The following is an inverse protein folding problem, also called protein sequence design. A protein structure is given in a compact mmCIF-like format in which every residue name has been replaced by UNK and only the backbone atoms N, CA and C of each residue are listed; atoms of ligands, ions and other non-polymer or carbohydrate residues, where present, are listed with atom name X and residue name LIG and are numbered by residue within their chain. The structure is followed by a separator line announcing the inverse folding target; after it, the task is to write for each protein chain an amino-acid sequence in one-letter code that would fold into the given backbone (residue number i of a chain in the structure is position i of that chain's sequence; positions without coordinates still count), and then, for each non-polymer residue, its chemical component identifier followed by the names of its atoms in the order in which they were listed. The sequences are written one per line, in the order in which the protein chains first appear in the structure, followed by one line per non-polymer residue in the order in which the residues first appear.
data_IF_212356311308
#
_entry.id   IF_212356311308
#
_cell.length_a   1.000
_cell.length_b   1.000
_cell.length_c   1.000
_cell.angle_alpha   90.00
_cell.angle_beta   90.00
_cell.angle_gamma   90.00
#
_symmetry.space_group_name_H-M   'P 1'
#
loop_
_entity.id
_entity.type
_entity.pdbx_description
1 polymer ?
#
# COMPACT_ATOMS: atom_id res chain seq x y z
N UNK A 1 10.91 -21.74 -29.82
CA UNK A 1 12.44 -21.24 -29.64
C UNK A 1 11.71 -19.03 -28.22
N UNK A 2 12.21 -19.59 -27.30
CA UNK A 2 12.63 -18.44 -26.56
C UNK A 2 13.17 -17.47 -26.27
N UNK A 3 13.43 -16.34 -26.72
CA UNK A 3 14.15 -15.11 -26.53
C UNK A 3 13.93 -14.40 -25.40
N UNK A 4 15.01 -14.30 -24.71
CA UNK A 4 14.67 -13.64 -23.35
C UNK A 4 14.93 -11.98 -22.97
N UNK A 5 16.11 -11.66 -24.46
CA UNK A 5 16.87 -10.65 -24.67
C UNK A 5 15.18 -9.93 -25.19
N UNK A 6 14.70 -10.29 -26.35
CA UNK A 6 14.14 -9.54 -27.32
C UNK A 6 12.48 -9.81 -26.45
N UNK A 7 12.19 -10.49 -25.57
CA UNK A 7 11.13 -10.92 -24.53
C UNK A 7 9.91 -11.21 -25.79
N UNK A 8 11.03 -12.21 -26.34
CA UNK A 8 9.68 -12.79 -27.92
C UNK A 8 9.74 -14.37 -27.84
N UNK A 9 8.65 -14.62 -28.44
CA UNK A 9 8.38 -16.07 -28.70
C UNK A 9 8.30 -16.35 -30.24
N UNK A 10 9.90 -17.46 -30.92
CA UNK A 10 9.83 -17.23 -32.07
C UNK A 10 8.77 -18.41 -32.38
N UNK A 11 7.88 -18.70 -33.50
CA UNK A 11 6.90 -19.35 -33.85
C UNK A 11 6.81 -19.74 -35.20
N UNK A 12 7.02 -21.16 -35.78
CA UNK A 12 6.72 -21.47 -37.17
C UNK A 12 5.43 -21.57 -37.47
N UNK A 13 5.32 -20.13 -38.17
CA UNK A 13 3.82 -19.99 -38.94
C UNK A 13 4.52 -20.37 -40.36
N UNK A 14 3.95 -21.19 -41.00
CA UNK A 14 3.68 -21.29 -42.40
C UNK A 14 5.29 -21.14 -42.91
N UNK A 15 6.64 -22.21 -42.41
CA UNK A 15 7.68 -22.36 -42.79
C UNK A 15 8.76 -20.85 -42.94
N UNK A 16 7.95 -19.88 -41.90
CA UNK A 16 8.46 -18.86 -41.31
C UNK A 16 8.97 -18.78 -39.86
N UNK A 17 9.91 -18.62 -39.15
CA UNK A 17 10.00 -18.20 -37.55
C UNK A 17 9.24 -16.72 -37.71
N UNK A 18 8.36 -17.21 -36.93
CA UNK A 18 7.64 -15.40 -36.62
C UNK A 18 8.07 -14.88 -35.28
N UNK A 19 8.41 -14.06 -35.04
CA UNK A 19 8.55 -13.95 -33.51
C UNK A 19 7.46 -12.53 -33.04
N UNK A 20 6.82 -12.88 -32.13
CA UNK A 20 5.90 -12.56 -30.86
C UNK A 20 6.53 -12.09 -29.98
N UNK A 21 6.15 -10.78 -29.52
CA UNK A 21 6.15 -9.95 -27.86
C UNK A 21 5.57 -10.49 -27.16
N UNK A 22 6.71 -10.95 -26.09
CA UNK A 22 5.54 -11.76 -24.83
C UNK A 22 4.06 -10.80 -24.31
N UNK A 23 3.76 -9.48 -24.32
CA UNK A 23 3.26 -8.68 -24.31
C UNK A 23 1.68 -8.94 -25.13
N UNK A 24 2.04 -9.82 -26.16
CA UNK A 24 0.76 -10.12 -27.35
C UNK A 24 -0.07 -11.84 -26.95
N UNK A 25 0.51 -12.47 -25.97
CA UNK A 25 0.44 -13.92 -25.84
C UNK A 25 -0.57 -13.40 -24.40
N UNK A 26 -2.00 -13.96 -24.33
CA UNK A 26 -2.47 -13.81 -23.53
C UNK A 26 -2.54 -14.91 -22.10
N UNK A 27 -2.50 -15.75 -23.11
CA UNK A 27 -2.42 -17.73 -22.13
C UNK A 27 -1.15 -18.66 -22.89
N UNK A 28 -0.76 -19.61 -22.39
CA UNK A 28 -0.80 -21.15 -22.77
C UNK A 28 -0.73 -21.46 -22.38
N UNK A 29 -1.28 -22.79 -22.86
CA UNK A 29 -2.09 -24.39 -22.55
C UNK A 29 -1.14 -25.31 -23.07
N UNK A 30 -0.71 -26.72 -22.52
CA UNK A 30 -0.54 -28.04 -22.60
C UNK A 30 -1.43 -28.65 -22.25
N UNK A 31 -1.79 -29.65 -23.38
CA UNK A 31 -2.41 -31.13 -22.95
C UNK A 31 -2.03 -32.09 -23.79
N UNK A 32 -1.77 -33.57 -23.07
CA UNK A 32 -1.37 -34.41 -23.40
C UNK A 32 -2.65 -35.54 -23.83
N UNK A 33 -2.31 -35.72 -24.98
CA UNK A 33 -3.19 -36.78 -25.85
C UNK A 33 -2.73 -38.24 -26.20
N UNK A 34 -2.56 -38.92 -25.82
CA UNK A 34 -2.25 -40.70 -26.23
C UNK A 34 -0.38 -40.08 -26.37
N UNK A 35 -0.16 -40.46 -28.00
CA UNK A 35 0.85 -40.39 -27.92
C UNK A 35 1.81 -38.95 -28.00
N UNK A 36 0.65 -38.21 -28.18
CA UNK A 36 1.29 -36.71 -28.85
C UNK A 36 0.88 -35.48 -27.27
N UNK A 37 1.80 -34.19 -27.29
CA UNK A 37 1.73 -33.28 -26.74
C UNK A 37 1.31 -32.26 -27.45
N UNK A 38 0.30 -31.33 -26.73
CA UNK A 38 -0.31 -30.29 -27.79
C UNK A 38 -0.11 -28.84 -27.09
N UNK A 39 1.24 -28.01 -27.28
CA UNK A 39 1.03 -26.53 -27.26
C UNK A 39 0.22 -25.62 -27.56
N UNK A 40 -0.77 -24.92 -26.97
CA UNK A 40 -1.44 -24.13 -27.78
C UNK A 40 -1.17 -22.78 -27.05
N UNK A 41 -0.88 -21.51 -27.83
CA UNK A 41 -0.79 -20.61 -27.37
C UNK A 41 -2.07 -19.02 -27.92
N UNK A 42 -2.38 -18.73 -26.96
CA UNK A 42 -3.65 -18.05 -27.22
C UNK A 42 -2.81 -16.57 -27.25
N UNK A 43 -3.08 -15.73 -28.25
CA UNK A 43 -2.58 -14.02 -28.02
C UNK A 43 -4.30 -13.15 -27.72
N UNK A 44 -3.56 -11.91 -27.36
CA UNK A 44 -4.78 -10.88 -26.82
C UNK A 44 -4.99 -10.58 -28.36
N UNK A 45 -6.01 -10.44 -28.66
CA UNK A 45 -7.37 -9.50 -29.99
C UNK A 45 -8.06 -9.11 -29.38
N UNK A 46 -8.15 -7.60 -30.00
CA UNK A 46 -9.44 -6.97 -30.01
C UNK A 46 -10.71 -6.98 -30.08
N UNK A 47 -11.84 -6.89 -29.73
CA UNK A 47 -13.04 -7.77 -29.84
C UNK A 47 -13.92 -8.95 -29.33
N UNK A 48 -12.96 -8.75 -28.56
CA UNK A 48 -13.39 -10.51 -28.01
C UNK A 48 -14.66 -9.96 -26.42
N UNK A 49 -15.60 -9.86 -26.50
CA UNK A 49 -17.10 -10.44 -25.59
C UNK A 49 -17.61 -8.96 -25.00
N UNK A 50 -18.20 -8.32 -25.35
CA UNK A 50 -18.79 -7.36 -25.27
C UNK A 50 -19.35 -7.53 -23.71
N UNK A 51 -18.74 -6.39 -22.99
CA UNK A 51 -18.61 -6.15 -21.45
C UNK A 51 -17.97 -6.46 -20.32
N UNK A 52 -16.39 -6.58 -20.80
CA UNK A 52 -15.21 -6.65 -19.97
C UNK A 52 -14.50 -4.93 -20.11
N UNK A 53 -14.25 -4.47 -18.76
CA UNK A 53 -14.01 -3.66 -18.93
C UNK A 53 -12.32 -3.34 -19.89
N UNK A 54 -11.91 -4.17 -19.88
CA UNK A 54 -10.28 -4.48 -21.06
C UNK A 54 -10.98 -4.45 -22.21
N UNK A 55 -11.71 -4.47 -22.80
CA UNK A 55 -11.91 -4.68 -24.52
C UNK A 55 -11.54 -3.06 -25.19
N UNK A 56 -10.06 -3.05 -26.23
CA UNK A 56 -9.99 -2.36 -26.48
C UNK A 56 -10.25 -2.67 -28.16
N UNK A 57 -10.98 -1.21 -28.52
CA UNK A 57 -11.80 -1.07 -29.74
C UNK A 57 -10.92 -2.04 -30.87
N UNK A 58 -11.39 -2.27 -32.04
CA UNK A 58 -10.29 -2.58 -33.28
C UNK A 58 -10.48 -0.44 -34.23
N UNK A 59 -8.72 -0.45 -34.19
CA UNK A 59 -8.68 0.56 -34.84
C UNK A 59 -8.69 0.50 -36.05
N UNK A 60 -8.76 -0.59 -36.68
CA UNK A 60 -9.14 -1.29 -38.07
C UNK A 60 -9.99 -2.29 -38.11
N UNK A 61 -11.16 -1.57 -38.60
CA UNK A 61 -12.24 -3.14 -38.75
C UNK A 61 -12.16 -3.80 -39.36
N UNK A 62 -10.95 -3.63 -40.72
CA UNK A 62 -10.76 -4.83 -41.99
C UNK A 62 -9.62 -5.56 -41.38
N UNK A 63 -8.63 -5.25 -39.70
CA UNK A 63 -7.78 -6.09 -39.78
C UNK A 63 -7.61 -7.46 -39.17
N UNK A 64 -7.05 -8.02 -39.58
CA UNK A 64 -7.55 -9.94 -39.17
C UNK A 64 -6.14 -10.10 -38.20
N UNK A 65 -6.52 -10.99 -37.43
CA UNK A 65 -4.92 -11.68 -36.10
C UNK A 65 -5.68 -12.56 -35.83
N UNK A 66 -4.26 -13.23 -35.51
CA UNK A 66 -4.29 -14.68 -34.73
C UNK A 66 -4.92 -14.94 -33.57
N UNK A 67 -5.66 -15.29 -33.52
CA UNK A 67 -6.46 -15.61 -31.94
C UNK A 67 -5.54 -16.92 -31.15
N UNK A 68 -5.01 -17.78 -31.85
CA UNK A 68 -4.46 -18.66 -31.23
C UNK A 68 -3.35 -19.85 -32.26
N UNK A 69 -2.60 -19.98 -32.16
CA UNK A 69 -2.07 -21.04 -32.35
C UNK A 69 -1.49 -22.73 -31.53
N UNK A 70 -1.82 -24.26 -32.59
CA UNK A 70 -1.56 -25.12 -31.81
C UNK A 70 -0.32 -26.11 -32.60
N UNK A 71 0.67 -26.32 -31.39
CA UNK A 71 1.20 -27.23 -32.23
C UNK A 71 1.33 -28.74 -31.46
N UNK A 72 1.68 -29.88 -32.58
CA UNK A 72 1.78 -31.13 -31.90
C UNK A 72 3.00 -31.73 -32.00
N UNK A 73 3.62 -32.22 -30.86
CA UNK A 73 4.66 -32.98 -30.80
C UNK A 73 4.56 -34.19 -30.01
N UNK A 74 5.59 -35.29 -30.53
CA UNK A 74 5.32 -36.64 -29.66
C UNK A 74 7.06 -36.19 -28.88
N UNK A 75 7.34 -35.32 -28.73
CA UNK A 75 8.47 -34.77 -27.24
C UNK A 75 7.77 -34.17 -26.43
N UNK A 76 6.79 -34.79 -25.43
CA UNK A 76 7.03 -34.06 -24.55
C UNK A 76 7.33 -33.05 -23.68
N UNK A 77 8.33 -33.56 -23.13
CA UNK A 77 9.58 -32.59 -22.18
C UNK A 77 9.92 -31.56 -22.90
N UNK A 78 9.95 -31.56 -24.49
CA UNK A 78 10.84 -30.12 -24.96
C UNK A 78 9.36 -29.18 -25.31
N UNK A 79 8.17 -29.48 -24.90
CA UNK A 79 6.98 -29.05 -25.17
C UNK A 79 6.70 -28.53 -23.29
N UNK A 80 7.26 -29.30 -22.22
CA UNK A 80 7.20 -29.03 -21.14
C UNK A 80 7.90 -28.06 -20.65
N UNK A 81 9.10 -28.01 -21.18
CA UNK A 81 10.41 -26.84 -21.13
C UNK A 81 9.88 -25.45 -21.70
N UNK A 82 9.33 -25.57 -23.57
CA UNK A 82 8.57 -24.11 -23.78
C UNK A 82 7.17 -23.63 -22.63
N UNK A 83 6.56 -24.45 -22.26
CA UNK A 83 5.29 -24.03 -21.30
C UNK A 83 5.88 -23.34 -20.32
N UNK A 84 6.95 -23.89 -19.88
CA UNK A 84 7.19 -23.58 -18.22
C UNK A 84 8.47 -22.12 -18.29
N UNK A 85 9.06 -21.91 -19.55
CA UNK A 85 9.62 -21.09 -20.13
C UNK A 85 9.15 -19.87 -20.49
N UNK A 86 8.02 -19.55 -21.12
CA UNK A 86 7.10 -19.06 -21.87
C UNK A 86 6.04 -18.31 -20.52
N UNK A 87 5.78 -19.26 -19.73
CA UNK A 87 4.97 -18.75 -18.41
C UNK A 87 6.09 -17.84 -17.45
N UNK A 88 7.37 -18.14 -17.17
CA UNK A 88 8.17 -17.76 -16.49
C UNK A 88 8.24 -16.19 -17.29
N UNK A 89 8.45 -16.07 -18.43
CA UNK A 89 8.95 -14.68 -19.19
C UNK A 89 7.69 -13.93 -19.08
N UNK A 90 6.19 -14.39 -19.20
CA UNK A 90 4.97 -13.65 -18.83
C UNK A 90 4.97 -12.96 -17.34
N UNK A 91 5.12 -13.84 -16.68
CA UNK A 91 5.31 -13.65 -14.99
C UNK A 91 6.17 -12.44 -14.98
N UNK A 92 7.65 -12.58 -15.40
CA UNK A 92 8.27 -11.64 -15.55
C UNK A 92 7.83 -10.24 -16.02
N UNK A 93 7.51 -9.82 -17.46
CA UNK A 93 7.02 -9.08 -17.87
C UNK A 93 5.77 -8.37 -17.27
N UNK A 94 4.97 -9.06 -16.82
CA UNK A 94 3.91 -8.78 -16.03
C UNK A 94 4.10 -7.80 -14.76
N UNK A 95 5.28 -8.20 -14.10
CA UNK A 95 5.45 -7.87 -12.96
C UNK A 95 6.11 -6.28 -13.24
N UNK A 96 6.66 -6.39 -14.23
CA UNK A 96 7.57 -5.36 -14.83
C UNK A 96 6.77 -4.20 -15.32
N UNK A 97 5.52 -5.14 -15.66
CA UNK A 97 4.58 -3.76 -16.17
C UNK A 97 4.13 -3.50 -15.07
N UNK A 98 3.39 -4.35 -13.69
CA UNK A 98 2.63 -3.77 -12.84
C UNK A 98 3.51 -2.73 -12.25
N UNK A 99 5.60 -3.19 -12.25
CA UNK A 99 6.13 -2.30 -11.36
C UNK A 99 5.82 -0.56 -12.05
N UNK A 100 6.20 -0.91 -13.15
CA UNK A 100 6.03 0.66 -14.03
C UNK A 100 4.68 1.07 -13.94
N UNK A 101 3.57 0.95 -14.21
CA UNK A 101 2.38 1.34 -13.94
C UNK A 101 2.80 1.62 -12.50
N UNK A 102 3.02 1.12 -11.48
CA UNK A 102 2.69 1.43 -9.67
C UNK A 102 3.67 2.73 -9.81
N UNK A 103 5.04 3.18 -10.50
CA UNK A 103 6.05 4.23 -10.93
C UNK A 103 5.36 5.35 -11.22
N UNK A 104 4.70 4.96 -12.80
CA UNK A 104 4.43 6.18 -13.36
C UNK A 104 3.47 7.20 -12.75
N UNK A 105 2.44 6.83 -11.35
CA UNK A 105 2.02 7.92 -11.17
C UNK A 105 2.15 8.52 -10.17
N UNK A 106 3.68 8.23 -9.43
CA UNK A 106 4.43 9.19 -8.43
C UNK A 106 5.05 9.92 -8.61
N UNK A 107 4.34 11.05 -8.31
CA UNK A 107 5.05 12.51 -8.67
C UNK A 107 6.34 12.57 -7.55
N UNK A 108 7.62 13.16 -8.65
CA UNK A 108 8.85 13.34 -7.84
C UNK A 108 8.70 14.17 -6.92
N UNK A 109 9.15 13.67 -5.72
CA UNK A 109 8.43 14.30 -3.91
C UNK A 109 10.00 15.73 -3.74
N UNK A 110 9.68 16.83 -3.46
CA UNK A 110 10.65 17.62 -3.28
C UNK A 110 11.73 17.02 -2.14
N UNK A 111 12.28 17.53 -2.20
CA UNK A 111 13.79 16.45 -1.11
C UNK A 111 13.72 17.56 0.19
N UNK A 112 13.74 17.00 1.23
CA UNK A 112 13.69 17.47 2.40
C UNK A 112 14.93 18.12 2.78
N UNK A 113 14.53 19.39 3.10
CA UNK A 113 15.82 20.43 3.70
C UNK A 113 16.00 20.26 5.23
N UNK A 114 16.98 19.27 5.80
CA UNK A 114 17.27 19.40 7.02
C UNK A 114 17.36 20.24 7.58
N UNK A 115 17.08 20.29 9.59
CA UNK A 115 17.33 21.16 10.16
C UNK A 115 18.84 20.85 10.47
N UNK A 116 19.48 22.06 10.75
CA UNK A 116 21.09 22.09 11.26
C UNK A 116 21.02 22.03 12.62
N UNK A 117 19.96 22.53 13.88
CA UNK A 117 19.60 22.48 15.25
C UNK A 117 19.17 21.01 15.30
N UNK A 118 18.91 20.70 16.42
CA UNK A 118 18.09 19.65 16.87
C UNK A 118 16.87 19.79 16.71
N UNK A 119 16.11 18.97 15.67
CA UNK A 119 14.93 18.99 15.29
C UNK A 119 14.08 18.17 16.14
N UNK A 120 12.74 19.04 16.76
CA UNK A 120 11.84 18.83 18.10
C UNK A 120 10.99 16.71 17.32
N UNK A 121 11.58 15.53 17.92
CA UNK A 121 11.17 14.56 17.41
C UNK A 121 9.95 13.89 18.48
N UNK A 122 8.98 13.08 18.01
CA UNK A 122 8.58 12.00 18.36
C UNK A 122 8.90 10.51 18.75
N UNK A 123 9.63 10.43 19.68
CA UNK A 123 10.23 9.02 19.80
C UNK A 123 9.04 7.78 19.51
N UNK A 124 9.22 6.52 19.21
CA UNK A 124 8.95 5.25 19.45
C UNK A 124 7.39 5.22 19.38
N UNK A 125 7.47 5.57 17.66
CA UNK A 125 5.97 5.97 16.71
C UNK A 125 6.19 4.44 15.75
N UNK A 126 5.33 3.94 15.42
CA UNK A 126 5.35 2.99 14.33
C UNK A 126 4.66 3.62 13.15
N UNK A 127 5.17 3.51 11.70
CA UNK A 127 4.76 3.58 10.47
C UNK A 127 3.59 2.60 10.13
N UNK A 128 2.61 2.87 9.44
CA UNK A 128 1.49 2.39 8.76
C UNK A 128 1.32 3.25 7.64
N UNK A 129 1.99 2.62 6.41
CA UNK A 129 2.36 1.34 6.24
C UNK A 129 3.59 1.12 6.46
N UNK A 130 3.90 -0.25 7.40
CA UNK A 130 5.07 -0.86 7.54
C UNK A 130 6.28 -0.80 6.64
N UNK A 131 7.18 -0.56 7.16
CA UNK A 131 8.45 -0.42 5.95
C UNK A 131 8.75 -2.36 5.88
N UNK A 132 9.12 -2.66 4.83
CA UNK A 132 9.34 -4.20 4.53
C UNK A 132 8.36 -4.99 5.21
N UNK A 133 7.16 -5.15 5.62
CA UNK A 133 6.07 -5.87 6.22
C UNK A 133 6.49 -5.94 7.90
N UNK A 134 7.25 -5.16 8.21
CA UNK A 134 7.96 -5.78 9.63
C UNK A 134 7.30 -4.50 10.51
N UNK A 135 6.67 -4.47 12.14
CA UNK A 135 6.82 -3.46 12.40
C UNK A 135 7.62 -3.02 13.33
N UNK A 136 8.31 -2.07 13.05
CA UNK A 136 9.43 -1.28 13.36
C UNK A 136 9.36 0.22 14.16
N UNK A 137 9.66 0.22 15.45
CA UNK A 137 9.52 1.55 16.21
C UNK A 137 10.53 2.64 15.23
N UNK A 138 10.12 4.07 15.41
CA UNK A 138 11.01 5.07 14.98
C UNK A 138 10.92 6.50 15.39
N UNK A 139 11.33 6.99 15.15
CA UNK A 139 11.31 8.51 15.67
C UNK A 139 10.97 9.58 14.20
N UNK A 140 9.86 9.85 14.39
CA UNK A 140 9.70 11.11 13.66
C UNK A 140 9.91 12.66 14.46
N UNK A 141 10.50 12.86 13.11
CA UNK A 141 11.12 14.32 13.54
C UNK A 141 10.76 15.63 12.70
N UNK A 142 10.90 16.90 13.17
CA UNK A 142 10.39 17.99 11.98
C UNK A 142 11.64 18.88 11.86
N UNK A 143 11.38 18.78 10.12
CA UNK A 143 12.22 19.56 9.23
C UNK A 143 11.55 20.50 8.85
N UNK A 144 12.75 21.74 7.62
CA UNK A 144 12.16 22.99 7.71
C UNK A 144 11.01 22.86 6.52
N UNK A 145 10.64 21.89 5.50
CA UNK A 145 9.79 21.82 4.78
C UNK A 145 8.78 20.33 4.81
N UNK A 146 9.42 19.49 6.08
CA UNK A 146 8.44 18.42 5.86
C UNK A 146 8.71 17.81 7.03
N UNK A 147 8.15 16.48 7.03
CA UNK A 147 8.81 14.97 8.73
C UNK A 147 9.47 14.26 7.96
N UNK A 148 10.41 14.01 8.94
CA UNK A 148 10.94 12.51 8.65
C UNK A 148 11.00 11.12 9.39
N UNK A 149 10.47 10.34 9.10
CA UNK A 149 10.38 9.51 10.24
C UNK A 149 11.37 8.51 10.17
N UNK A 150 12.42 7.98 10.86
CA UNK A 150 13.86 7.25 11.02
C UNK A 150 13.63 5.90 12.27
N UNK A 151 14.33 4.94 11.68
CA UNK A 151 13.84 3.96 12.63
C UNK A 151 15.51 3.82 13.59
N UNK A 152 15.54 3.66 14.04
CA UNK A 152 17.13 3.96 15.15
C UNK A 152 17.94 2.56 14.69
N UNK A 153 16.87 1.64 14.89
CA UNK A 153 17.39 0.28 14.06
C UNK A 153 18.09 -0.01 12.74
N UNK A 154 17.37 0.53 11.91
CA UNK A 154 18.28 0.57 10.44
C UNK A 154 17.82 2.06 9.90
N UNK A 155 18.97 2.49 9.78
CA UNK A 155 19.22 4.11 9.41
C UNK A 155 18.74 4.09 7.80
N UNK A 156 18.77 3.08 7.09
CA UNK A 156 17.90 3.01 5.49
C UNK A 156 16.68 3.07 5.50
N UNK A 157 15.68 3.01 6.73
CA UNK A 157 14.22 2.85 6.74
C UNK A 157 14.20 3.95 7.20
N UNK A 158 13.42 5.05 6.31
CA UNK A 158 13.52 6.27 6.27
C UNK A 158 11.75 6.41 5.43
N UNK A 159 11.28 7.24 5.96
CA UNK A 159 9.66 7.42 5.35
C UNK A 159 9.95 9.21 5.34
N UNK A 160 10.17 10.35 4.12
CA UNK A 160 10.28 11.19 4.23
C UNK A 160 8.91 11.96 3.31
N UNK A 161 8.36 13.12 4.30
CA UNK A 161 7.04 13.66 3.85
C UNK A 161 7.08 15.18 3.90
N UNK A 162 6.95 15.80 2.80
CA UNK A 162 7.32 17.23 2.60
C UNK A 162 5.66 17.94 2.51
N UNK A 163 6.01 19.03 3.26
CA UNK A 163 4.74 19.92 3.99
C UNK A 163 3.79 19.90 2.38
N UNK A 164 4.78 20.61 1.08
CA UNK A 164 3.74 20.40 0.22
C UNK A 164 2.83 19.28 -0.51
N UNK A 165 3.16 18.24 -0.34
CA UNK A 165 2.55 17.04 -0.25
C UNK A 165 1.39 16.65 0.40
N UNK A 166 1.23 17.44 1.67
CA UNK A 166 0.44 16.96 2.30
C UNK A 166 -1.05 17.80 2.08
N UNK A 167 -2.18 17.29 2.06
CA UNK A 167 -3.71 17.43 2.24
C UNK A 167 -4.32 17.69 2.94
N UNK A 168 -4.10 16.95 3.90
CA UNK A 168 -4.54 16.77 5.30
C UNK A 168 -4.05 16.09 6.38
N UNK A 169 -4.06 16.84 7.42
CA UNK A 169 -2.94 15.87 8.35
C UNK A 169 -4.15 15.91 9.44
N UNK A 170 -4.30 14.58 10.13
CA UNK A 170 -5.55 14.22 11.33
C UNK A 170 -4.45 14.09 12.42
N UNK A 171 -5.26 14.62 13.73
CA UNK A 171 -4.79 13.97 15.23
C UNK A 171 -5.66 13.05 15.78
N UNK A 172 -5.54 11.82 16.24
CA UNK A 172 -6.24 11.31 16.28
C UNK A 172 -6.41 10.46 18.18
N UNK A 173 -7.13 11.42 19.00
CA UNK A 173 -6.54 10.69 20.46
C UNK A 173 -6.78 9.27 21.16
N UNK A 174 -6.50 8.58 21.93
CA UNK A 174 -6.51 7.72 22.57
C UNK A 174 -7.58 7.26 23.72
N UNK A 175 -8.11 8.68 23.84
CA UNK A 175 -9.68 8.30 25.00
C UNK A 175 -10.62 7.06 24.97
N UNK A 176 -10.95 6.93 23.73
CA UNK A 176 -11.75 5.62 23.48
C UNK A 176 -10.91 4.91 22.53
N UNK A 177 -9.96 4.89 21.91
CA UNK A 177 -9.51 4.37 21.25
C UNK A 177 -7.96 3.31 21.61
N UNK A 178 -7.62 2.23 20.67
CA UNK A 178 -6.53 1.33 21.36
C UNK A 178 -5.31 2.22 21.30
N UNK A 179 -4.94 3.13 20.21
CA UNK A 179 -4.18 4.09 19.96
C UNK A 179 -4.22 5.47 20.03
N UNK A 180 -3.32 6.25 20.27
CA UNK A 180 -2.98 7.36 19.81
C UNK A 180 -2.37 7.45 18.09
N UNK A 181 -2.61 8.42 17.32
CA UNK A 181 -2.04 8.29 15.95
C UNK A 181 -1.94 10.01 15.43
N UNK A 182 -1.15 10.08 14.54
CA UNK A 182 -0.89 11.19 13.24
C UNK A 182 -1.40 10.60 11.97
N UNK A 183 -1.79 11.34 11.47
CA UNK A 183 -1.98 10.51 9.88
C UNK A 183 -2.05 11.50 8.80
N UNK A 184 -1.53 11.29 7.66
CA UNK A 184 -1.25 12.13 6.62
C UNK A 184 -2.10 11.95 5.50
N UNK A 185 -2.76 12.18 4.95
CA UNK A 185 -3.24 12.24 3.85
C UNK A 185 -2.68 13.06 2.52
N UNK A 186 -2.18 12.61 1.36
CA UNK A 186 -1.14 13.19 0.95
C UNK A 186 -1.91 13.50 -0.58
N UNK A 187 -1.24 14.72 -1.43
CA UNK A 187 -2.11 14.86 -2.42
C UNK A 187 -1.70 13.81 -3.48
N UNK A 188 -0.15 13.69 -3.63
CA UNK A 188 0.81 12.60 -4.44
C UNK A 188 0.69 11.56 -3.88
N UNK A 189 0.75 10.47 -4.45
CA UNK A 189 0.94 9.20 -4.05
C UNK A 189 2.89 9.03 -3.59
N UNK A 190 2.75 8.54 -2.28
CA UNK A 190 4.56 8.14 -2.18
C UNK A 190 4.61 6.99 -2.01
N UNK A 191 5.83 6.18 -2.27
CA UNK A 191 6.67 4.67 -2.00
C UNK A 191 6.78 5.02 -1.03
N UNK A 192 6.38 3.52 0.01
CA UNK A 192 6.84 3.47 1.20
C UNK A 192 7.11 1.74 1.10
N UNK A 193 8.69 1.60 1.02
CA UNK A 193 9.33 0.25 0.51
C UNK A 193 8.54 0.03 -0.93
N UNK A 194 7.64 -1.63 -0.86
CA UNK A 194 7.72 -1.75 -2.21
C UNK A 194 5.88 -1.08 -2.33
N UNK A 195 4.87 -0.60 -1.59
CA UNK A 195 3.32 0.03 -1.78
C UNK A 195 3.40 1.35 -2.21
N UNK A 196 2.89 1.84 -2.79
CA UNK A 196 2.25 3.01 -3.16
C UNK A 196 1.04 3.37 -2.41
N UNK A 197 1.36 4.62 -1.52
CA UNK A 197 0.05 5.22 -0.82
C UNK A 197 -0.13 6.54 -0.92
N UNK A 198 -1.25 7.00 -0.51
CA UNK A 198 -1.85 8.58 0.02
C UNK A 198 -1.76 8.46 1.32
N UNK A 199 -2.12 7.33 2.02
CA UNK A 199 -1.93 7.36 4.01
C UNK A 199 -1.06 6.90 4.19
N UNK A 200 -0.11 7.81 5.02
CA UNK A 200 0.62 7.40 6.10
C UNK A 200 0.85 7.90 7.39
N UNK A 201 0.68 7.07 8.68
CA UNK A 201 0.09 7.15 9.56
C UNK A 201 1.19 7.02 10.77
N UNK A 202 1.46 7.42 11.42
CA UNK A 202 2.51 7.27 12.77
C UNK A 202 1.56 7.19 14.06
N UNK A 203 1.59 5.75 14.82
CA UNK A 203 1.14 5.93 15.82
C UNK A 203 1.53 5.26 16.97
N UNK A 204 1.06 5.03 18.44
CA UNK A 204 1.73 4.40 19.35
C UNK A 204 0.39 3.82 20.02
N UNK A 205 0.64 2.71 20.94
CA UNK A 205 -0.57 1.73 21.23
C UNK A 205 -0.49 2.89 22.95
N UNK A 206 -1.91 2.72 23.37
CA UNK A 206 -2.24 3.26 24.33
C UNK A 206 -2.11 2.31 25.86
N UNK A 207 -1.80 1.52 25.55
CA UNK A 207 -1.51 0.23 26.55
C UNK A 207 -0.16 -0.46 26.50
N UNK A 208 0.59 -0.31 27.84
CA UNK A 208 1.67 -1.00 27.60
C UNK A 208 1.20 -3.02 27.76
N UNK A 209 0.13 -3.03 28.06
CA UNK A 209 0.26 -4.63 27.52
C UNK A 209 0.46 -5.15 26.61
N UNK A 210 1.97 -6.06 26.96
CA UNK A 210 2.10 -6.77 26.19
C UNK A 210 1.39 -7.84 26.03
N UNK A 211 0.93 -7.84 24.80
CA UNK A 211 0.34 -9.04 24.05
C UNK A 211 1.44 -10.27 23.92
N UNK A 212 1.62 -11.42 25.18
CA UNK A 212 2.54 -12.38 24.49
C UNK A 212 1.97 -12.83 23.09
N UNK A 213 2.64 -12.94 21.93
CA UNK A 213 2.45 -13.84 20.92
C UNK A 213 1.91 -14.95 21.40
N UNK A 214 1.37 -15.41 22.20
CA UNK A 214 0.61 -17.08 22.50
C UNK A 214 -0.62 -16.57 22.77
N UNK A 215 -1.54 -14.97 23.21
CA UNK A 215 -2.48 -14.36 23.26
C UNK A 215 -2.83 -15.19 24.78
N UNK A 216 -2.28 -15.55 25.65
CA UNK A 216 -2.22 -15.73 27.05
C UNK A 216 -1.85 -13.93 27.85
N UNK A 217 -3.16 -13.21 28.07
CA UNK A 217 -2.96 -12.00 29.07
C UNK A 217 -2.03 -12.58 30.29
N UNK A 218 -1.15 -12.21 30.60
CA UNK A 218 -0.18 -12.28 32.06
C UNK A 218 -1.32 -11.90 33.05
N UNK A 219 -2.25 -12.50 33.63
CA UNK A 219 -2.60 -12.61 34.64
C UNK A 219 -1.84 -12.25 35.85
N UNK A 220 -1.60 -10.63 36.14
CA UNK A 220 -1.55 -10.61 37.11
C UNK A 220 -1.87 -11.13 38.18
N UNK A 221 -1.89 -11.73 38.94
CA UNK A 221 -2.34 -12.15 40.40
C UNK A 221 -3.46 -10.68 40.76
N UNK A 222 -4.67 -11.00 40.89
CA UNK A 222 -5.32 -10.05 41.86
C UNK A 222 -5.12 -10.10 42.71
N UNK A 223 -4.47 -9.07 43.54
CA UNK A 223 -4.14 -8.41 44.88
C UNK A 223 -5.39 -7.22 45.20
N UNK A 224 -6.54 -7.12 45.36
CA UNK A 224 -7.57 -6.41 46.03
C UNK A 224 -7.79 -4.71 45.27
N UNK A 225 -9.16 -4.83 45.16
CA UNK A 225 -9.61 -3.81 44.71
C UNK A 225 -8.47 -2.65 44.10
N UNK A 226 -7.78 -2.32 45.19
CA UNK A 226 -6.97 -0.75 45.84
C UNK A 226 -6.03 -0.67 44.50
N UNK A 227 -5.48 -2.20 43.99
CA UNK A 227 -4.15 -2.16 43.14
C UNK A 227 -5.06 -2.06 41.75
N UNK A 228 -6.42 -2.59 41.67
CA UNK A 228 -7.39 -1.97 40.06
C UNK A 228 -7.31 -0.91 39.86
N UNK A 229 -7.69 -0.08 41.11
CA UNK A 229 -8.22 1.32 40.98
C UNK A 229 -6.83 2.11 40.27
N UNK A 230 -5.56 1.68 41.13
CA UNK A 230 -4.27 2.32 40.96
C UNK A 230 -4.03 2.08 39.59
N UNK A 231 -4.22 0.98 38.96
CA UNK A 231 -3.62 0.77 37.41
C UNK A 231 -4.60 0.99 36.55
N UNK A 232 -5.71 1.81 36.98
CA UNK A 232 -6.84 1.98 36.23
C UNK A 232 -6.62 4.04 35.68
N UNK A 233 -5.75 4.46 37.06
CA UNK A 233 -5.38 5.56 37.58
C UNK A 233 -4.05 5.71 36.77
N UNK A 234 -3.07 5.05 36.62
CA UNK A 234 -2.19 4.88 35.88
C UNK A 234 -2.29 5.19 34.13
N UNK A 235 -3.02 3.77 33.63
CA UNK A 235 -3.84 4.22 32.73
C UNK A 235 -4.16 4.87 31.84
N UNK A 236 -4.78 5.96 33.08
CA UNK A 236 -5.26 7.44 32.17
C UNK A 236 -4.37 8.12 32.16
N UNK A 237 -3.53 8.06 33.16
CA UNK A 237 -2.03 9.35 33.48
C UNK A 237 -1.79 9.00 32.00
N UNK A 238 -0.82 7.53 31.74
CA UNK A 238 -0.09 7.28 30.41
C UNK A 238 -1.11 7.63 29.47
N UNK A 239 -2.43 7.45 28.73
CA UNK A 239 -3.01 8.08 27.92
C UNK A 239 -3.01 9.64 27.74
N UNK A 240 -3.93 9.84 29.06
CA UNK A 240 -3.32 11.52 28.91
C UNK A 240 -2.43 12.10 28.44
N UNK A 241 -0.96 11.70 29.31
CA UNK A 241 0.34 12.38 28.55
C UNK A 241 0.76 11.97 27.05
N UNK A 242 0.33 10.38 27.02
CA UNK A 242 0.45 10.40 25.26
C UNK A 242 -0.35 11.15 24.02
N UNK A 243 -1.51 11.37 24.76
CA UNK A 243 -2.53 12.34 23.95
C UNK A 243 -2.06 14.07 23.71
N UNK A 244 -1.46 14.42 25.58
CA UNK A 244 -0.62 15.96 25.28
C UNK A 244 0.81 15.53 24.16
N UNK A 245 1.48 14.42 24.64
CA UNK A 245 2.57 14.61 23.25
C UNK A 245 2.57 14.55 21.60
N UNK A 246 1.52 13.86 21.34
CA UNK A 246 1.13 13.70 19.90
C UNK A 246 -0.06 14.86 19.83
N UNK A 247 -0.75 15.72 20.19
CA UNK A 247 -1.32 16.72 20.04
C UNK A 247 -0.33 17.61 19.90
N UNK A 248 0.63 17.97 20.38
CA UNK A 248 1.84 19.22 20.98
C UNK A 248 2.47 18.94 19.70
N UNK A 249 2.80 17.95 19.20
CA UNK A 249 3.72 17.36 17.70
C UNK A 249 2.84 17.69 16.85
N UNK A 250 1.60 17.69 16.32
CA UNK A 250 0.92 17.80 15.58
C UNK A 250 0.53 19.38 15.11
N UNK A 251 0.61 20.23 16.41
CA UNK A 251 0.48 21.30 16.46
C UNK A 251 1.71 22.37 15.44
N UNK A 252 2.68 21.35 16.44
CA UNK A 252 4.28 22.13 15.67
C UNK A 252 4.50 21.51 14.43
N UNK A 253 3.88 21.14 13.63
CA UNK A 253 3.59 20.47 12.46
C UNK A 253 3.20 21.33 11.56
N UNK A 254 1.46 21.90 12.33
CA UNK A 254 1.02 23.05 11.60
C UNK A 254 1.69 24.41 11.39
N UNK A 255 2.41 24.49 12.77
CA UNK A 255 3.29 26.29 13.05
C UNK A 255 4.47 25.92 11.72
N UNK A 256 5.28 24.69 11.93
CA UNK A 256 6.30 24.73 11.06
C UNK A 256 5.76 24.62 9.46
N UNK A 257 4.89 24.61 8.58
CA UNK A 257 4.13 24.56 7.80
C UNK A 257 3.62 25.88 7.07
N UNK A 258 4.29 26.80 7.96
CA UNK A 258 3.38 28.16 8.19
C UNK A 258 1.88 28.59 7.75
N UNK A 259 0.85 27.49 8.67
CA UNK A 259 -0.40 27.54 8.38
C UNK A 259 -0.60 26.94 7.18
N UNK A 260 0.00 26.15 6.76
CA UNK A 260 -0.10 25.41 5.08
C UNK A 260 -1.23 24.15 5.58
N UNK A 261 -0.68 23.96 6.60
CA UNK A 261 -1.56 22.13 7.18
C UNK A 261 -2.30 22.70 8.49
N UNK A 262 -3.59 22.20 8.45
CA UNK A 262 -4.20 22.47 9.55
C UNK A 262 -4.60 21.12 10.34
N UNK A 263 -4.57 21.03 11.80
CA UNK A 263 -4.42 19.85 12.31
C UNK A 263 -5.86 19.38 12.54
N UNK A 264 -6.30 18.78 12.38
CA UNK A 264 -7.83 18.39 12.15
C UNK A 264 -7.89 17.31 13.33
N UNK A 265 -9.50 16.88 13.59
CA UNK A 265 -9.40 16.04 14.89
C UNK A 265 -10.75 15.07 14.30
N UNK A 266 -11.06 14.03 14.10
CA UNK A 266 -12.31 13.05 14.30
C UNK A 266 -13.55 13.23 15.17
N UNK A 267 -14.69 13.63 14.95
CA UNK A 267 -15.42 13.60 16.05
C UNK A 267 -16.41 12.07 16.12
N UNK A 268 -15.68 11.86 17.07
CA UNK A 268 -15.92 10.09 17.29
C UNK A 268 -17.24 10.34 18.04
N UNK A 269 -17.80 11.09 18.54
CA UNK A 269 -19.38 11.22 19.60
C UNK A 269 -20.44 11.41 17.82
N UNK A 270 -19.86 11.93 16.66
CA UNK A 270 -20.96 12.14 15.96
C UNK A 270 -20.37 10.26 14.41
N UNK A 271 -19.48 9.94 14.80
CA UNK A 271 -19.39 9.19 13.90
C UNK A 271 -20.28 7.61 13.82
N UNK A 272 -20.45 7.24 12.36
CA UNK A 272 -21.41 6.38 12.27
C UNK A 272 -20.64 5.06 11.54
N UNK A 273 -21.67 3.87 11.74
CA UNK A 273 -20.78 2.55 10.84
C UNK A 273 -21.42 2.16 9.40
N UNK A 274 -20.33 2.34 9.13
CA UNK A 274 -20.43 2.19 7.38
C UNK A 274 -19.79 1.12 6.83
N UNK A 275 -19.93 0.81 5.28
CA UNK A 275 -19.72 -0.28 4.50
C UNK A 275 -18.93 0.42 3.52
N UNK A 276 -17.62 0.89 3.44
CA UNK A 276 -16.43 1.64 2.09
C UNK A 276 -16.32 0.84 1.66
N UNK A 277 -15.69 -0.52 2.20
CA UNK A 277 -15.18 -1.70 1.40
C UNK A 277 -15.51 -2.74 1.48
N UNK A 278 -14.79 -3.88 2.40
CA UNK A 278 -15.50 -4.91 2.47
C UNK A 278 -16.47 -5.14 4.23
N UNK A 279 -15.87 -4.54 4.98
CA UNK A 279 -16.00 -4.72 5.94
C UNK A 279 -16.86 -3.30 7.05
N UNK A 280 -17.90 -3.68 8.00
CA UNK A 280 -18.03 -2.34 8.66
C UNK A 280 -17.11 -1.42 9.52
N UNK A 281 -17.22 -0.86 9.69
CA UNK A 281 -15.91 0.45 10.02
C UNK A 281 -16.93 1.72 10.47
N UNK A 282 -16.76 2.26 11.80
CA UNK A 282 -16.90 3.62 12.09
C UNK A 282 -15.97 4.40 11.39
N UNK A 283 -17.49 5.72 10.91
CA UNK A 283 -17.01 6.57 9.81
C UNK A 283 -17.04 7.88 10.95
N UNK A 284 -15.97 8.65 10.84
CA UNK A 284 -16.04 9.86 11.69
C UNK A 284 -16.11 10.92 10.84
N UNK A 285 -16.64 11.58 11.01
CA UNK A 285 -16.60 13.35 10.51
C UNK A 285 -15.39 14.24 11.47
N UNK A 286 -15.27 14.93 10.21
CA UNK A 286 -13.97 15.77 10.77
C UNK A 286 -14.65 17.36 9.81
N UNK A 287 -13.88 18.56 10.42
CA UNK A 287 -14.24 19.59 10.03
C UNK A 287 -14.05 19.61 8.08
N UNK A 288 -13.60 19.00 7.77
CA UNK A 288 -13.34 18.98 6.07
C UNK A 288 -13.44 17.46 5.71
N UNK A 289 -13.50 16.44 6.50
CA UNK A 289 -13.42 15.44 5.90
C UNK A 289 -13.96 14.10 6.33
N UNK A 290 -14.41 12.99 6.15
CA UNK A 290 -15.50 11.97 6.73
C UNK A 290 -14.21 11.23 6.69
N UNK A 291 -13.68 10.51 7.49
CA UNK A 291 -12.30 9.42 7.44
C UNK A 291 -12.67 8.35 8.46
N UNK A 292 -11.87 7.08 8.48
CA UNK A 292 -11.93 5.78 8.91
C UNK A 292 -10.11 6.15 9.03
N UNK A 293 -9.57 5.70 10.37
CA UNK A 293 -8.06 6.08 10.55
C UNK A 293 -7.33 4.73 11.43
N UNK A 294 -8.73 4.37 11.96
CA UNK A 294 -8.12 2.93 13.31
C UNK A 294 -7.48 1.88 12.50
N UNK A 295 -7.95 1.52 11.40
CA UNK A 295 -7.28 0.30 10.97
C UNK A 295 -7.44 0.24 9.19
N UNK A 296 -6.13 -0.19 8.63
CA UNK A 296 -6.14 -0.52 6.94
C UNK A 296 -7.27 -1.31 6.98
N UNK A 297 -8.02 -0.65 5.51
CA UNK A 297 -7.38 0.17 4.46
C UNK A 297 -8.17 1.72 5.11
N UNK A 298 -7.48 2.78 5.01
CA UNK A 298 -7.80 3.93 5.56
C UNK A 298 -8.79 4.58 4.31
N UNK A 299 -9.83 5.39 4.84
CA UNK A 299 -10.65 6.45 4.53
C UNK A 299 -10.31 7.26 4.19
N UNK A 300 -10.26 8.38 3.57
CA UNK A 300 -10.28 9.56 3.97
C UNK A 300 -10.82 10.42 2.58
N UNK A 301 -12.01 11.19 2.50
CA UNK A 301 -12.87 11.64 1.46
C UNK A 301 -13.21 13.26 2.22
N UNK A 302 -12.66 13.76 1.34
CA UNK A 302 -12.75 15.35 1.55
C UNK A 302 -14.46 16.18 1.30
N UNK A 303 -14.79 16.60 2.30
CA UNK A 303 -16.28 17.03 1.60
C UNK A 303 -16.78 17.51 0.49
N UNK A 304 -15.53 18.37 0.18
CA UNK A 304 -15.75 19.19 -1.12
C UNK A 304 -15.31 18.45 -2.32
N UNK A 305 -15.03 17.13 -2.42
CA UNK A 305 -15.12 16.20 -3.23
C UNK A 305 -16.05 15.39 -2.98
N UNK A 306 -17.22 15.28 -2.58
CA UNK A 306 -18.89 14.83 -2.81
C UNK A 306 -19.10 16.01 -3.63
N UNK A 307 -20.04 14.71 -4.13
CA UNK A 307 -21.03 15.46 -5.46
C UNK A 307 -22.28 15.30 -4.85
#
# INVERSE_FOLDING_TARGET
MVDHRAQSIILPINQFAVPFHIKTLKNVSKSDEGEFTYLRINFVTPGQLSGKKDDVPFDDPNATFIRNVSYRSTNARHFDDLYNEINEMRRVAAKREAEQKEMADVVEQDQLILNKQRPLSLPEVFPRPALEGKRVPGNLTIHQNGVRFMSPLRQDQKIDIPFSNVKHLFYQPCDKELIVLIHFHLKSPVMIGKRKTKDVQFYREASDVQFDETGNRKRRYRTGDEDEIELEQEERRHRHMLNKEFKHFAQRIADASNGRIQVDIPYRDLGFNGVPSRASVLLQPTTDCLVHLSDPPFLVVTLSDIE
#
